data_IF_012559124194
#
_entry.id   IF_012559124194
#
_cell.length_a   1.000
_cell.length_b   1.000
_cell.length_c   1.000
_cell.angle_alpha   90.00
_cell.angle_beta   90.00
_cell.angle_gamma   90.00
#
_symmetry.space_group_name_H-M   'P 1'
#
loop_
_entity.id
_entity.type
_entity.pdbx_description
1 polymer ?
#
# COMPACT_ATOMS: atom_id res chain seq x y z
N UNK A 1 17.23 17.52 -8.96
CA UNK A 1 15.65 17.24 -8.22
C UNK A 1 16.20 15.24 -8.08
N UNK A 2 16.24 15.13 -6.68
CA UNK A 2 16.34 13.51 -6.65
C UNK A 2 14.79 12.87 -6.97
N UNK A 3 14.83 11.87 -7.92
CA UNK A 3 14.00 11.12 -8.42
C UNK A 3 13.70 9.87 -7.53
N UNK A 4 12.44 9.79 -7.33
CA UNK A 4 11.97 8.35 -6.45
C UNK A 4 11.80 7.38 -6.86
N UNK A 5 12.17 6.71 -6.08
CA UNK A 5 12.60 5.06 -6.63
C UNK A 5 11.16 4.52 -6.87
N UNK A 6 11.54 3.60 -8.39
CA UNK A 6 10.74 3.32 -9.47
C UNK A 6 10.64 1.63 -9.31
N UNK A 7 9.92 1.14 -10.30
CA UNK A 7 9.98 -0.68 -9.63
C UNK A 7 11.40 -1.30 -10.67
N UNK A 8 11.82 -0.19 -11.63
CA UNK A 8 12.66 -0.58 -12.27
C UNK A 8 14.24 -0.41 -11.21
N UNK A 9 14.37 0.49 -10.55
CA UNK A 9 15.07 -0.07 -9.06
C UNK A 9 14.94 -1.10 -8.45
N UNK A 10 14.03 -1.51 -8.44
CA UNK A 10 13.68 -2.55 -7.10
C UNK A 10 14.20 -4.00 -8.20
N UNK A 11 13.82 -3.78 -9.26
CA UNK A 11 14.70 -5.51 -10.30
C UNK A 11 15.86 -4.93 -10.19
N UNK A 12 16.62 -3.91 -10.00
CA UNK A 12 18.05 -3.74 -10.45
C UNK A 12 18.55 -4.56 -8.67
N UNK A 13 17.86 -3.54 -8.16
CA UNK A 13 18.83 -4.09 -6.73
C UNK A 13 18.71 -5.55 -6.36
N UNK A 14 17.37 -6.44 -6.74
CA UNK A 14 16.91 -7.37 -6.55
C UNK A 14 18.17 -8.68 -7.33
N UNK A 15 18.29 -7.76 -8.64
CA UNK A 15 19.55 -8.95 -9.43
C UNK A 15 20.89 -8.40 -9.02
N UNK A 16 21.22 -7.49 -8.42
CA UNK A 16 22.30 -7.21 -7.53
C UNK A 16 22.29 -7.52 -6.08
N UNK A 17 21.39 -8.41 -5.90
CA UNK A 17 21.09 -9.23 -4.15
C UNK A 17 21.35 -7.76 -3.56
N UNK A 18 20.95 -6.43 -3.51
CA UNK A 18 20.75 -5.74 -2.58
C UNK A 18 19.55 -5.64 -1.60
N UNK A 19 19.57 -5.47 -0.91
CA UNK A 19 18.54 -5.69 0.57
C UNK A 19 17.57 -4.54 0.19
N UNK A 20 16.26 -4.64 -0.14
CA UNK A 20 14.84 -3.43 -0.19
C UNK A 20 14.62 -3.47 0.77
N UNK A 21 14.99 -2.29 1.71
CA UNK A 21 13.86 -1.92 3.00
C UNK A 21 12.74 -1.21 3.15
N UNK A 22 11.19 -1.83 3.08
CA UNK A 22 10.21 -1.06 3.70
C UNK A 22 9.83 -0.87 5.22
N UNK A 23 9.77 -0.03 5.31
CA UNK A 23 8.98 0.66 6.45
C UNK A 23 7.45 1.07 6.52
N UNK A 24 6.72 1.06 7.09
CA UNK A 24 5.43 1.31 7.29
C UNK A 24 5.08 2.91 8.03
N UNK A 25 4.60 3.90 7.50
CA UNK A 25 4.39 5.11 7.83
C UNK A 25 2.94 5.57 7.64
N UNK A 26 2.35 6.45 8.74
CA UNK A 26 0.98 6.66 8.53
C UNK A 26 0.87 8.71 8.70
N UNK A 27 2.00 8.86 8.67
CA UNK A 27 1.61 10.44 8.95
C UNK A 27 3.06 11.43 8.20
N UNK A 28 3.10 12.36 7.95
CA UNK A 28 3.81 13.07 7.20
C UNK A 28 5.40 12.90 8.24
N UNK A 29 5.53 13.37 9.12
CA UNK A 29 6.99 13.36 9.70
C UNK A 29 7.33 11.87 9.82
N UNK A 30 6.36 10.90 10.21
CA UNK A 30 7.14 9.44 9.91
C UNK A 30 7.60 9.08 8.89
N UNK A 31 7.26 9.43 8.09
CA UNK A 31 7.81 9.32 6.43
C UNK A 31 8.66 10.12 6.28
N UNK A 32 9.15 11.29 7.26
CA UNK A 32 10.24 11.65 6.85
C UNK A 32 11.60 10.90 7.29
N UNK A 33 11.26 10.56 8.78
CA UNK A 33 12.48 10.21 9.29
C UNK A 33 12.88 8.31 8.63
N UNK A 34 11.48 7.81 8.19
CA UNK A 34 12.02 6.90 7.45
C UNK A 34 12.54 6.75 6.50
N UNK A 35 12.84 7.86 5.61
CA UNK A 35 13.28 8.11 4.31
C UNK A 35 14.74 8.28 4.87
N UNK A 36 14.49 9.06 5.60
CA UNK A 36 16.00 9.86 6.29
C UNK A 36 16.86 8.80 7.08
N UNK A 37 16.45 7.55 7.63
CA UNK A 37 16.72 6.41 7.57
C UNK A 37 17.34 5.53 7.04
N UNK A 38 16.80 6.08 5.46
CA UNK A 38 17.37 4.90 4.27
C UNK A 38 16.20 3.97 3.93
N UNK A 39 14.70 4.26 3.89
CA UNK A 39 14.01 3.34 3.59
C UNK A 39 13.65 3.44 1.98
N UNK A 40 13.87 2.28 1.22
CA UNK A 40 13.28 2.82 -0.15
C UNK A 40 11.72 2.90 -0.44
N UNK A 41 11.25 1.92 0.52
CA UNK A 41 9.84 2.02 0.25
C UNK A 41 9.38 2.14 1.89
N UNK A 42 7.96 2.92 1.21
CA UNK A 42 7.07 3.04 2.76
C UNK A 42 5.64 2.38 2.43
N UNK A 43 5.14 1.59 3.06
CA UNK A 43 3.97 1.23 3.59
C UNK A 43 3.17 1.95 4.28
N UNK A 44 1.63 2.43 3.66
CA UNK A 44 0.90 3.09 4.53
C UNK A 44 -0.37 1.74 4.34
N UNK A 45 -0.24 1.07 5.67
CA UNK A 45 -0.91 -0.07 6.28
C UNK A 45 -2.44 0.47 6.43
N UNK A 46 -3.26 -0.58 6.47
CA UNK A 46 -4.66 -0.74 7.13
C UNK A 46 -4.59 -0.93 8.68
N UNK A 47 -2.96 -1.19 8.85
CA UNK A 47 -3.50 -1.22 10.71
C UNK A 47 -3.00 0.42 10.92
N UNK A 48 -2.97 1.50 10.30
CA UNK A 48 -3.31 2.47 10.35
C UNK A 48 -4.61 2.93 11.68
N UNK A 49 -5.39 1.67 11.24
CA UNK A 49 -6.50 1.83 12.11
C UNK A 49 -6.36 1.51 13.63
N UNK A 50 -5.34 0.65 13.95
CA UNK A 50 -5.18 -0.20 15.10
C UNK A 50 -4.23 1.03 15.68
N UNK A 51 -3.05 1.04 14.74
CA UNK A 51 -2.06 2.00 15.10
C UNK A 51 -2.53 3.49 15.52
N UNK A 52 -3.04 4.12 14.94
CA UNK A 52 -3.41 5.74 14.93
C UNK A 52 -4.93 5.95 15.44
N UNK A 53 -5.69 5.19 15.26
CA UNK A 53 -7.29 5.27 15.31
C UNK A 53 -7.55 4.59 16.56
N UNK A 54 -7.31 3.65 17.45
CA UNK A 54 -7.37 2.34 18.13
C UNK A 54 -8.60 1.83 17.87
N UNK A 55 -8.71 1.54 16.83
CA UNK A 55 -9.43 0.41 16.58
C UNK A 55 -8.85 -1.19 16.74
N UNK A 56 -10.31 -1.87 16.97
CA UNK A 56 -10.16 -3.30 17.40
C UNK A 56 -8.93 -4.34 16.17
N UNK A 57 -9.21 -4.00 15.30
CA UNK A 57 -9.16 -4.84 13.96
C UNK A 57 -8.88 -3.19 12.86
N UNK A 58 -8.72 -3.93 11.50
CA UNK A 58 -8.46 -3.01 10.34
C UNK A 58 -9.86 -3.47 9.74
N UNK A 59 -10.37 -3.82 9.95
CA UNK A 59 -11.68 -4.05 9.59
C UNK A 59 -12.64 -2.82 9.30
N UNK A 60 -12.70 -2.14 10.40
CA UNK A 60 -13.31 -0.73 10.40
C UNK A 60 -12.09 0.70 9.62
N UNK A 61 -10.91 0.32 8.79
CA UNK A 61 -11.01 1.22 8.02
C UNK A 61 -11.32 1.28 6.64
N UNK A 62 -11.38 2.81 6.68
CA UNK A 62 -12.25 3.37 4.97
C UNK A 62 -11.44 3.27 3.99
N UNK A 63 -11.61 3.52 3.00
CA UNK A 63 -10.88 4.02 1.68
C UNK A 63 -10.38 5.69 1.77
N UNK A 64 -11.37 6.31 2.54
CA UNK A 64 -11.21 7.86 2.22
C UNK A 64 -10.03 7.99 3.55
N UNK A 65 -9.91 7.16 5.15
CA UNK A 65 -8.78 7.05 5.88
C UNK A 65 -8.08 6.78 4.78
N UNK A 66 -7.60 5.73 4.35
CA UNK A 66 -6.52 5.19 3.70
C UNK A 66 -6.11 6.15 2.57
N UNK A 67 -6.89 7.12 1.78
CA UNK A 67 -6.53 8.23 1.12
C UNK A 67 -6.18 9.39 1.92
N UNK A 68 -6.23 9.54 2.78
CA UNK A 68 -5.93 10.97 3.92
C UNK A 68 -4.79 10.62 4.01
N UNK A 69 -4.22 9.33 4.37
CA UNK A 69 -2.83 9.04 5.33
C UNK A 69 -1.61 8.42 4.17
N UNK A 70 -2.07 8.04 2.98
CA UNK A 70 -1.33 8.15 1.90
C UNK A 70 -1.35 9.84 1.57
N UNK A 71 -2.07 10.34 1.18
CA UNK A 71 -1.55 11.90 1.02
C UNK A 71 -0.65 12.51 1.77
N UNK A 72 -1.35 12.28 3.33
CA UNK A 72 0.02 12.82 4.88
C UNK A 72 1.22 11.89 4.46
N UNK A 73 1.46 11.02 4.13
CA UNK A 73 3.23 10.25 3.54
C UNK A 73 3.20 10.52 2.76
N UNK A 74 2.36 10.69 1.66
CA UNK A 74 2.94 11.20 0.31
C UNK A 74 3.87 12.98 0.51
N UNK A 75 3.26 13.71 1.18
CA UNK A 75 3.84 15.15 1.65
C UNK A 75 4.77 14.99 2.18
N UNK A 76 5.32 14.11 2.83
CA UNK A 76 6.18 13.78 4.24
C UNK A 76 7.55 12.93 3.29
N UNK A 77 7.34 12.56 1.96
CA UNK A 77 8.38 11.52 1.02
C UNK A 77 8.86 12.19 0.20
N UNK A 78 10.07 12.27 -0.62
CA UNK A 78 10.93 12.75 -1.86
C UNK A 78 11.17 11.41 -3.12
N UNK A 79 11.74 10.40 -1.59
CA UNK A 79 12.56 9.34 -2.83
C UNK A 79 11.96 8.05 -2.77
N UNK A 80 11.42 8.02 -1.20
CA UNK A 80 10.62 6.35 -0.78
C UNK A 80 9.83 5.79 -1.76
N UNK A 81 9.07 4.74 -2.50
CA UNK A 81 7.97 4.38 -3.15
C UNK A 81 7.52 4.22 -2.23
N UNK A 82 6.10 4.66 -2.26
CA UNK A 82 4.64 4.82 -2.01
C UNK A 82 4.14 3.65 -2.26
N UNK A 83 3.65 2.75 -1.45
CA UNK A 83 2.29 1.46 -1.06
C UNK A 83 1.29 1.72 -0.53
N UNK A 84 0.24 1.88 -1.01
CA UNK A 84 -0.98 2.17 -0.18
C UNK A 84 -1.76 0.91 -0.12
N UNK A 85 -2.19 0.09 1.33
CA UNK A 85 -3.55 -0.66 1.56
C UNK A 85 -4.82 -0.63 0.94
N UNK A 86 -5.15 -1.02 0.08
CA UNK A 86 -6.61 -1.65 -0.23
C UNK A 86 -7.61 -2.04 1.30
N UNK A 87 -7.97 -1.20 1.55
CA UNK A 87 -8.75 -2.03 3.00
C UNK A 87 -9.86 -2.96 2.82
N UNK A 88 -10.19 -3.32 3.97
CA UNK A 88 -11.33 -4.57 3.82
C UNK A 88 -12.39 -3.93 2.47
N UNK A 89 -13.13 -4.45 2.22
CA UNK A 89 -14.55 -4.14 1.22
C UNK A 89 -14.01 -3.28 0.35
N UNK A 90 -12.74 -3.01 0.08
CA UNK A 90 -12.11 -2.29 -1.40
C UNK A 90 -12.11 -2.79 -2.77
N UNK A 91 -12.12 -3.82 -2.34
CA UNK A 91 -11.42 -4.90 -3.50
C UNK A 91 -12.08 -6.08 -3.71
N UNK A 92 -13.18 -6.73 -3.06
CA UNK A 92 -13.70 -7.96 -2.88
C UNK A 92 -15.04 -7.82 -3.38
N UNK A 93 -15.78 -6.92 -3.60
CA UNK A 93 -17.37 -6.84 -4.19
C UNK A 93 -17.13 -7.41 -5.44
N UNK A 94 -16.28 -6.22 -6.54
CA UNK A 94 -15.91 -6.88 -7.92
C UNK A 94 -14.60 -5.98 -8.60
N UNK A 95 -14.34 -6.63 -9.55
CA UNK A 95 -13.11 -5.86 -10.09
C UNK A 95 -13.20 -4.77 -10.52
N UNK A 96 -14.11 -3.71 -10.99
CA UNK A 96 -14.27 -2.90 -11.23
C UNK A 96 -14.44 -1.41 -10.27
N UNK A 97 -15.13 -2.07 -9.17
CA UNK A 97 -15.01 -0.96 -7.53
C UNK A 97 -13.24 -1.12 -7.49
N UNK A 98 -12.81 -2.38 -7.57
CA UNK A 98 -11.23 -2.65 -7.23
C UNK A 98 -10.22 -1.97 -7.97
N UNK A 99 -10.63 -1.89 -9.25
CA UNK A 99 -9.83 -0.75 -9.91
C UNK A 99 -9.85 0.45 -9.72
N UNK A 100 -11.46 0.80 -9.85
CA UNK A 100 -11.86 2.36 -8.79
C UNK A 100 -11.15 2.73 -7.76
N UNK A 101 -11.22 1.85 -6.93
CA UNK A 101 -10.67 2.17 -5.56
C UNK A 101 -8.93 2.08 -5.61
N UNK A 102 -8.32 1.76 -6.51
CA UNK A 102 -6.77 1.63 -6.48
C UNK A 102 -7.21 2.25 -6.97
N UNK A 103 -7.27 3.20 -7.98
CA UNK A 103 -7.25 4.57 -8.67
C UNK A 103 -7.70 5.93 -7.80
N UNK A 104 -8.14 5.74 -6.94
CA UNK A 104 -8.39 6.90 -5.81
C UNK A 104 -7.04 6.30 -4.88
N UNK A 105 -6.60 5.80 -4.45
CA UNK A 105 -5.11 5.41 -3.91
C UNK A 105 -4.30 6.05 -4.46
N UNK A 106 -3.98 6.03 -5.63
CA UNK A 106 -2.39 6.61 -6.97
C UNK A 106 -3.16 8.34 -7.20
N UNK A 107 -4.31 8.45 -7.33
CA UNK A 107 -4.58 9.86 -7.87
C UNK A 107 -4.77 11.09 -6.35
N UNK A 108 -5.83 10.32 -5.31
CA UNK A 108 -5.85 11.34 -4.27
C UNK A 108 -5.17 10.87 -3.33
N UNK A 109 -4.64 9.97 -3.11
CA UNK A 109 -3.28 9.35 -1.97
C UNK A 109 -1.86 9.08 -2.63
N UNK A 110 -2.10 9.75 -3.95
CA UNK A 110 -0.26 9.95 -4.16
C UNK A 110 0.43 8.63 -4.13
N UNK A 111 -0.01 7.56 -3.80
CA UNK A 111 0.93 6.54 -3.99
C UNK A 111 1.12 5.82 -5.42
N UNK A 112 2.39 4.98 -5.33
CA UNK A 112 2.80 4.20 -6.64
C UNK A 112 2.36 3.10 -6.53
N UNK A 113 2.23 1.98 -5.89
CA UNK A 113 1.12 0.85 -6.20
C UNK A 113 0.45 0.83 -5.16
N UNK A 114 -0.47 -0.20 -5.18
CA UNK A 114 -1.38 -0.59 -3.82
C UNK A 114 -1.11 -2.01 -3.20
N UNK A 115 -1.54 -1.81 -2.16
CA UNK A 115 -1.06 -3.54 -1.46
C UNK A 115 -2.51 -4.48 -1.23
N UNK A 116 -2.97 -5.78 -1.91
CA UNK A 116 -3.91 -6.21 -1.68
C UNK A 116 -4.17 -7.84 -0.78
N UNK A 117 -4.64 -8.07 -0.18
CA UNK A 117 -4.35 -9.61 1.07
C UNK A 117 -5.51 -10.48 -0.15
N UNK A 118 -4.44 -11.71 0.04
CA UNK A 118 -5.37 -13.00 -0.27
C UNK A 118 -3.98 -14.10 -1.81
N UNK A 119 -4.18 -14.79 -1.84
CA UNK A 119 -3.80 -15.18 -2.88
C UNK A 119 -4.15 -16.09 -3.48
N UNK A 120 -4.76 -17.26 -4.58
CA UNK A 120 -5.21 -17.55 -5.35
C UNK A 120 -6.92 -16.78 -6.18
N UNK A 121 -7.31 -16.88 -5.01
CA UNK A 121 -8.61 -16.32 -5.10
C UNK A 121 -8.70 -14.83 -5.30
N UNK A 122 -7.87 -13.71 -5.27
CA UNK A 122 -7.76 -12.52 -5.98
C UNK A 122 -6.86 -12.31 -7.00
N UNK A 123 -6.38 -13.45 -7.55
CA UNK A 123 -6.02 -13.33 -8.97
C UNK A 123 -6.20 -12.63 -10.26
N UNK A 124 -7.45 -13.07 -10.52
CA UNK A 124 -8.57 -11.68 -11.40
C UNK A 124 -8.60 -10.36 -11.33
N UNK A 125 -9.08 -9.95 -9.38
CA UNK A 125 -9.29 -8.91 -9.50
C UNK A 125 -7.66 -7.92 -9.22
N UNK A 126 -6.31 -8.86 -9.20
CA UNK A 126 -5.21 -7.70 -9.37
C UNK A 126 -4.97 -7.89 -10.99
N UNK A 127 -5.14 -9.05 -11.49
CA UNK A 127 -4.63 -8.64 -13.04
C UNK A 127 -5.87 -7.64 -13.66
N UNK A 128 -6.99 -7.46 -13.33
CA UNK A 128 -7.91 -5.99 -13.64
C UNK A 128 -7.37 -4.71 -13.22
N UNK A 129 -6.53 -4.62 -11.71
CA UNK A 129 -5.86 -3.29 -11.69
C UNK A 129 -4.48 -3.41 -12.29
N UNK A 130 -3.87 -4.82 -12.62
CA UNK A 130 -2.50 -4.43 -13.19
C UNK A 130 -2.79 -3.96 -15.20
N UNK A 131 -4.33 -4.26 -15.35
CA UNK A 131 -4.65 -3.95 -16.76
C UNK A 131 -5.00 -2.55 -16.84
N UNK A 132 -5.09 -1.55 -15.66
CA UNK A 132 -5.54 -0.51 -15.56
C UNK A 132 -4.46 0.21 -15.51
N UNK A 133 -3.44 -0.14 -15.36
CA UNK A 133 -1.46 0.56 -15.15
C UNK A 133 -1.08 0.75 -14.43
N UNK A 134 -1.93 -0.01 -13.15
CA UNK A 134 -1.54 0.28 -11.53
C UNK A 134 -0.90 -0.49 -11.21
N UNK A 135 0.41 -0.32 -10.46
CA UNK A 135 1.08 -1.68 -9.83
C UNK A 135 0.67 -2.01 -8.43
N UNK A 136 0.60 -3.48 -8.64
CA UNK A 136 0.14 -4.22 -7.40
C UNK A 136 1.27 -4.94 -6.55
N UNK A 137 1.53 -4.79 -5.16
CA UNK A 137 1.80 -6.08 -4.47
C UNK A 137 1.19 -6.73 -3.50
N UNK A 138 1.08 -8.19 -3.91
CA UNK A 138 0.47 -8.87 -3.35
C UNK A 138 0.81 -9.44 -1.52
N UNK A 139 -0.17 -9.62 -0.96
CA UNK A 139 0.25 -9.93 0.59
C UNK A 139 -0.52 -11.36 0.88
N UNK A 140 0.43 -12.26 1.07
CA UNK A 140 0.19 -13.52 1.17
C UNK A 140 0.62 -13.95 2.63
N UNK A 141 -0.43 -14.76 3.29
CA UNK A 141 0.26 -15.46 4.90
C UNK A 141 -0.37 -15.08 5.49
N UNK A 142 0.00 -13.88 6.87
CA UNK A 142 -0.84 -13.69 7.82
C UNK A 142 -1.94 -12.45 7.17
N UNK A 143 -3.38 -12.72 6.98
CA UNK A 143 -4.01 -11.58 6.06
C UNK A 143 -5.13 -10.88 7.07
N UNK A 144 -4.73 -9.57 8.34
CA UNK A 144 -5.67 -9.36 9.07
C UNK A 144 -6.94 -9.30 8.68
N UNK A 145 -7.09 -8.57 7.09
CA UNK A 145 -8.53 -8.59 6.84
C UNK A 145 -9.73 -9.69 6.91
N UNK A 146 -8.67 -10.94 6.95
CA UNK A 146 -9.20 -12.33 6.74
C UNK A 146 -9.30 -13.20 8.31
N UNK A 147 -9.08 -12.49 8.91
CA UNK A 147 -8.90 -12.94 10.38
C UNK A 147 -10.21 -13.43 10.98
N UNK A 148 -11.33 -12.69 10.52
CA UNK A 148 -12.90 -13.33 10.94
C UNK A 148 -12.75 -14.52 10.41
N UNK A 149 -12.61 -14.83 9.30
CA UNK A 149 -12.87 -15.86 8.71
C UNK A 149 -12.05 -17.43 8.59
N UNK A 150 -10.30 -17.10 9.16
CA UNK A 150 -9.96 -18.22 9.32
C UNK A 150 -9.38 -18.27 10.65
N UNK A 151 -10.17 -18.01 11.57
CA UNK A 151 -9.95 -17.87 13.15
C UNK A 151 -8.75 -17.66 13.57
#
# INVERSE_FOLDING_TARGET
MTTRFGLSDFRKMKSDNEKIAMLTAYTTWQARLAEEAGAEMLLVGDSVGMVEHGLPDTLGVTLDMMVLHCAAVSRGSNKAFLVGDMPFMSYEVDDREAVRNAGRLLRDGHVQAVKLEGGISRVDTIKAILKAGIPVMGHVGLTPQSSTALG
#
